data_IF_697199810543
#
_entry.id   IF_697199810543
#
_cell.length_a   1.000
_cell.length_b   1.000
_cell.length_c   1.000
_cell.angle_alpha   90.00
_cell.angle_beta   90.00
_cell.angle_gamma   90.00
#
_symmetry.space_group_name_H-M   'P 1'
#
loop_
_entity.id
_entity.type
_entity.pdbx_description
1 polymer ?
#
# COMPACT_ATOMS: atom_id res chain seq x y z
N UNK A 1 4.03 -9.72 -22.26
CA UNK A 1 4.18 -10.25 -21.30
C UNK A 1 3.12 -10.72 -20.50
N UNK A 2 2.75 -11.32 -19.47
CA UNK A 2 1.61 -11.13 -18.80
C UNK A 2 1.54 -9.86 -17.22
N UNK A 3 0.53 -9.32 -17.54
CA UNK A 3 -0.10 -7.58 -17.15
C UNK A 3 0.96 -7.93 -15.50
N UNK A 4 0.71 -9.03 -14.92
CA UNK A 4 1.10 -9.55 -13.34
C UNK A 4 2.33 -9.49 -13.35
N UNK A 5 3.37 -9.79 -14.11
CA UNK A 5 4.72 -9.71 -14.29
C UNK A 5 5.12 -8.27 -13.89
N UNK A 6 4.77 -7.48 -15.47
CA UNK A 6 4.54 -5.83 -15.47
C UNK A 6 4.59 -5.25 -14.06
N UNK A 7 3.48 -5.79 -12.94
CA UNK A 7 3.47 -5.29 -11.87
C UNK A 7 4.02 -5.74 -10.89
N UNK A 8 4.61 -6.60 -10.90
CA UNK A 8 5.80 -7.57 -10.33
C UNK A 8 7.14 -6.47 -10.19
N UNK A 9 7.77 -6.02 -11.59
CA UNK A 9 8.90 -5.74 -11.83
C UNK A 9 8.85 -4.26 -11.26
N UNK A 10 7.76 -3.73 -11.91
CA UNK A 10 7.39 -1.75 -11.85
C UNK A 10 7.52 -1.94 -10.02
N UNK A 11 6.95 -3.09 -9.30
CA UNK A 11 6.48 -2.80 -7.86
C UNK A 11 8.21 -2.97 -7.43
N UNK A 12 8.92 -3.86 -7.61
CA UNK A 12 10.16 -3.75 -7.31
C UNK A 12 11.06 -2.66 -7.71
N UNK A 13 11.09 -1.89 -9.04
CA UNK A 13 11.77 -0.67 -9.32
C UNK A 13 11.24 0.11 -8.05
N UNK A 14 10.10 0.52 -7.68
CA UNK A 14 9.30 1.50 -7.46
C UNK A 14 9.91 1.44 -5.84
N UNK A 15 10.13 -0.06 -5.39
CA UNK A 15 10.55 -0.67 -3.70
C UNK A 15 12.22 -0.51 -3.72
N UNK A 16 12.98 -0.64 -4.73
CA UNK A 16 14.68 0.01 -4.66
C UNK A 16 14.65 1.57 -4.57
N UNK A 17 13.47 1.92 -5.57
CA UNK A 17 13.74 3.71 -5.64
C UNK A 17 13.00 4.36 -4.21
N UNK A 18 12.54 3.56 -3.51
CA UNK A 18 11.47 4.26 -2.48
C UNK A 18 12.90 3.93 -0.67
N UNK A 19 13.40 2.23 -1.00
CA UNK A 19 14.98 2.76 -0.45
C UNK A 19 15.84 3.13 -0.34
N UNK A 20 16.33 3.46 -1.38
CA UNK A 20 17.79 4.53 -1.60
C UNK A 20 17.87 5.67 -0.75
N UNK A 21 16.48 6.79 -0.58
CA UNK A 21 16.73 7.73 -0.37
C UNK A 21 16.71 7.66 1.31
N UNK A 22 15.88 6.30 1.95
CA UNK A 22 15.76 5.99 3.38
C UNK A 22 17.18 5.75 3.65
N UNK A 23 18.41 5.66 3.24
CA UNK A 23 19.77 5.57 3.88
C UNK A 23 20.52 6.61 3.46
N UNK A 24 19.97 8.21 2.92
CA UNK A 24 20.25 9.13 2.62
C UNK A 24 19.78 10.32 3.41
N UNK A 25 18.15 10.42 3.44
CA UNK A 25 17.23 11.50 4.25
C UNK A 25 16.00 10.31 5.21
N UNK A 26 16.57 10.14 6.04
CA UNK A 26 15.38 9.19 6.96
C UNK A 26 14.32 9.91 7.34
N UNK A 27 14.29 11.29 6.88
CA UNK A 27 13.01 12.27 7.33
C UNK A 27 12.52 12.08 6.16
N UNK A 28 12.03 11.60 5.23
CA UNK A 28 11.51 11.83 4.30
C UNK A 28 10.23 10.26 4.06
N UNK A 29 9.21 10.84 5.16
CA UNK A 29 7.81 10.29 5.29
C UNK A 29 7.32 9.30 3.94
N UNK A 30 7.58 10.47 2.54
CA UNK A 30 6.90 9.82 1.36
C UNK A 30 7.52 8.59 1.09
N UNK A 31 8.64 8.74 0.96
CA UNK A 31 8.99 7.01 0.60
C UNK A 31 8.66 5.72 0.96
N UNK A 32 8.29 6.48 2.99
CA UNK A 32 7.67 5.13 3.71
C UNK A 32 6.58 4.43 2.79
N UNK A 33 5.68 5.08 2.40
CA UNK A 33 4.56 5.45 1.70
C UNK A 33 4.58 4.56 0.88
N UNK A 34 5.51 5.23 -0.69
CA UNK A 34 5.95 4.85 -1.35
C UNK A 34 6.51 3.50 -1.59
N UNK A 35 7.03 2.90 -0.67
CA UNK A 35 7.58 1.60 -0.32
C UNK A 35 6.16 0.37 -0.12
N UNK A 36 4.97 0.85 0.78
CA UNK A 36 4.06 0.30 0.95
C UNK A 36 3.53 0.46 -0.63
N UNK A 37 2.97 1.22 -1.18
CA UNK A 37 2.77 0.88 -2.47
C UNK A 37 3.30 0.11 -3.37
N UNK A 38 4.48 0.37 -3.20
CA UNK A 38 5.37 -0.60 -4.01
C UNK A 38 4.83 -2.15 -3.72
N UNK A 39 5.23 -2.63 -2.29
CA UNK A 39 4.07 -3.58 -1.93
C UNK A 39 3.12 -4.40 -2.44
N UNK A 40 2.30 -3.21 -2.37
CA UNK A 40 0.90 -3.46 -2.89
C UNK A 40 1.01 -4.02 -3.98
N UNK A 41 1.92 -3.32 -5.06
CA UNK A 41 1.50 -3.46 -6.42
C UNK A 41 2.45 -4.94 -6.61
N UNK A 42 3.26 -5.19 -5.58
CA UNK A 42 4.11 -6.68 -6.19
C UNK A 42 3.05 -7.51 -5.74
N UNK A 43 2.04 -7.50 -4.76
CA UNK A 43 1.39 -8.65 -4.07
C UNK A 43 -0.06 -8.93 -5.42
N UNK A 44 -0.38 -7.35 -5.93
CA UNK A 44 -1.58 -7.55 -6.33
C UNK A 44 -0.90 -8.76 -7.81
N UNK A 45 0.36 -8.23 -8.22
CA UNK A 45 0.77 -8.74 -9.49
C UNK A 45 1.15 -10.52 -9.35
N UNK A 46 1.74 -10.74 -8.31
CA UNK A 46 1.72 -12.13 -7.99
C UNK A 46 0.75 -13.02 -7.60
N UNK A 47 -0.18 -12.56 -7.74
CA UNK A 47 -1.76 -13.28 -7.01
C UNK A 47 -2.49 -12.97 -8.67
N UNK A 48 -2.22 -11.71 -9.11
CA UNK A 48 -3.23 -11.96 -10.52
C UNK A 48 -1.99 -13.17 -11.78
N UNK A 49 -0.99 -13.18 -11.35
CA UNK A 49 -0.48 -14.15 -12.19
C UNK A 49 -0.25 -15.87 -12.10
N UNK A 50 -0.84 -15.51 -10.97
CA UNK A 50 -1.26 -17.47 -10.48
C UNK A 50 -2.56 -17.44 -10.58
N UNK A 51 -3.70 -16.32 -10.90
CA UNK A 51 -4.99 -16.27 -11.18
C UNK A 51 -6.09 -16.66 -9.59
N UNK A 52 -4.77 -16.55 -8.60
CA UNK A 52 -5.32 -16.37 -7.16
C UNK A 52 -6.04 -15.21 -6.72
N UNK A 53 -7.41 -15.02 -6.31
CA UNK A 53 -8.05 -14.22 -5.54
C UNK A 53 -8.38 -14.70 -3.86
N UNK A 54 -7.87 -15.49 -3.54
CA UNK A 54 -8.51 -16.06 -2.32
C UNK A 54 -7.88 -15.30 -0.96
N UNK A 55 -8.61 -16.30 -0.06
CA UNK A 55 -8.24 -15.47 1.28
C UNK A 55 -7.07 -15.38 2.04
N UNK A 56 -5.90 -15.69 1.46
CA UNK A 56 -4.41 -15.03 1.65
C UNK A 56 -4.20 -13.41 1.05
N UNK A 57 -5.03 -13.43 0.31
CA UNK A 57 -4.72 -12.66 -1.11
C UNK A 57 -5.14 -11.39 -0.40
N UNK A 58 -6.31 -11.64 0.34
CA UNK A 58 -7.27 -10.57 1.18
C UNK A 58 -6.20 -10.04 2.09
N UNK A 59 -6.39 -11.07 2.97
CA UNK A 59 -5.04 -10.85 4.01
C UNK A 59 -4.05 -9.87 3.79
N UNK A 60 -2.87 -10.25 2.84
CA UNK A 60 -1.70 -9.68 2.77
C UNK A 60 -2.47 -8.56 2.23
N UNK A 61 -3.11 -8.02 1.33
CA UNK A 61 -4.08 -6.84 0.85
C UNK A 61 -3.92 -5.46 2.26
N UNK A 62 -4.80 -6.12 3.30
CA UNK A 62 -5.53 -5.74 4.47
C UNK A 62 -4.22 -5.31 5.49
N UNK A 63 -3.28 -6.28 5.40
CA UNK A 63 -1.85 -6.19 5.93
C UNK A 63 -1.22 -5.01 5.61
N UNK A 64 -0.98 -4.60 4.41
CA UNK A 64 -0.47 -3.36 3.89
C UNK A 64 -1.32 -2.19 4.47
N UNK A 65 -2.40 -2.28 4.09
CA UNK A 65 -3.50 -1.31 4.56
C UNK A 65 -3.05 -0.79 5.68
N UNK A 66 -3.66 -1.77 6.43
CA UNK A 66 -3.12 -1.94 8.05
C UNK A 66 -2.28 -1.48 8.73
N UNK A 67 -1.06 -1.55 7.80
CA UNK A 67 0.33 -0.98 8.20
C UNK A 67 0.55 0.41 7.79
N UNK A 68 -0.29 1.06 6.75
CA UNK A 68 -0.07 2.30 6.47
C UNK A 68 -1.27 3.21 7.10
N UNK A 69 -1.96 2.74 7.52
CA UNK A 69 -2.90 3.48 8.72
C UNK A 69 -2.34 3.29 9.63
N UNK A 70 -1.58 2.79 10.50
CA UNK A 70 -0.63 2.68 11.73
C UNK A 70 0.01 4.08 11.31
N UNK A 71 0.71 4.08 10.35
CA UNK A 71 1.88 4.94 10.24
C UNK A 71 1.37 6.19 10.32
N UNK A 72 0.07 6.55 9.94
CA UNK A 72 -0.55 7.83 9.05
C UNK A 72 -1.17 8.03 11.00
N UNK A 73 -1.60 6.79 11.59
CA UNK A 73 -1.91 7.35 13.01
C UNK A 73 -0.77 8.06 14.06
N UNK A 74 0.29 7.29 13.91
CA UNK A 74 2.01 7.65 14.32
C UNK A 74 1.95 8.84 13.98
N UNK A 75 2.09 9.24 12.71
CA UNK A 75 2.57 10.72 12.38
C UNK A 75 1.39 11.94 12.91
N UNK A 76 0.14 11.42 12.95
CA UNK A 76 -0.86 12.49 13.52
C UNK A 76 -0.55 12.72 15.09
N UNK A 77 -0.30 11.79 15.79
CA UNK A 77 -0.44 11.53 17.01
C UNK A 77 1.13 12.29 17.85
N UNK A 78 2.39 11.58 17.10
CA UNK A 78 3.46 11.78 17.72
C UNK A 78 4.44 12.85 16.76
N UNK A 79 3.77 13.16 15.53
CA UNK A 79 4.89 13.68 14.79
C UNK A 79 4.17 14.99 14.08
N UNK A 80 3.38 14.99 14.55
CA UNK A 80 2.01 16.22 13.59
C UNK A 80 2.97 17.51 13.47
N UNK A 81 3.67 18.16 14.94
CA UNK A 81 4.65 19.55 14.32
C UNK A 81 5.89 19.55 13.59
N UNK A 82 6.53 18.47 13.22
CA UNK A 82 7.14 18.22 12.17
C UNK A 82 6.86 17.57 10.66
N UNK A 83 5.35 17.43 10.59
CA UNK A 83 5.25 17.19 9.27
C UNK A 83 4.17 17.57 8.76
N UNK A 84 3.65 18.35 9.34
CA UNK A 84 2.66 19.99 9.36
C UNK A 84 3.17 20.66 7.88
N UNK A 85 4.39 20.72 7.69
CA UNK A 85 5.49 21.71 5.92
C UNK A 85 4.61 21.17 5.04
N UNK A 86 3.83 20.33 5.06
CA UNK A 86 3.16 19.13 4.14
C UNK A 86 2.11 18.82 4.58
N UNK A 87 0.86 19.53 5.11
CA UNK A 87 -0.41 19.13 5.40
C UNK A 87 -1.14 18.71 4.56
N UNK A 88 -1.42 19.09 3.10
CA UNK A 88 -1.32 18.50 2.02
C UNK A 88 -1.29 17.08 1.54
N UNK A 89 0.14 16.50 1.81
CA UNK A 89 0.52 15.36 1.26
C UNK A 89 -0.24 14.45 2.67
N UNK A 90 -0.15 14.65 3.71
CA UNK A 90 -0.56 14.25 4.50
C UNK A 90 -2.33 13.80 4.15
N UNK A 91 -3.07 14.77 4.03
CA UNK A 91 -4.08 14.38 3.49
C UNK A 91 -4.59 13.68 2.01
N UNK A 92 -3.57 14.06 1.57
CA UNK A 92 -3.80 13.02 0.24
C UNK A 92 -3.45 11.29 0.27
N UNK A 93 -2.56 11.26 1.60
CA UNK A 93 -1.99 10.05 1.91
C UNK A 93 -3.59 9.33 2.89
N UNK A 94 -4.21 10.51 3.75
CA UNK A 94 -5.42 9.97 4.01
C UNK A 94 -6.67 9.32 3.34
N UNK A 95 -6.75 9.84 2.11
CA UNK A 95 -7.83 10.15 1.18
C UNK A 95 -7.56 9.13 0.79
N UNK A 96 -6.38 8.66 0.02
CA UNK A 96 -5.68 6.95 -0.35
C UNK A 96 -6.31 6.13 0.60
N UNK A 97 -5.62 6.27 1.72
CA UNK A 97 -6.12 5.24 2.51
C UNK A 97 -7.39 4.70 2.59
N UNK A 98 -8.39 5.63 2.90
CA UNK A 98 -9.39 5.87 2.65
C UNK A 98 -9.87 4.88 1.33
N UNK A 99 -9.64 5.32 0.34
CA UNK A 99 -9.78 4.79 -0.70
C UNK A 99 -9.79 3.29 -1.07
N UNK A 100 -8.51 2.69 -0.80
CA UNK A 100 -7.76 1.22 -0.57
C UNK A 100 -8.86 0.81 0.24
N UNK A 101 -8.95 1.46 1.43
CA UNK A 101 -10.12 0.43 2.31
C UNK A 101 -11.38 0.59 1.81
N UNK A 102 -11.90 0.92 1.19
CA UNK A 102 -13.13 0.76 0.70
C UNK A 102 -12.96 0.02 -0.80
N UNK A 103 -12.13 0.29 -1.34
CA UNK A 103 -11.84 -0.55 -2.78
C UNK A 103 -11.60 -2.04 -2.18
N UNK A 104 -11.05 -2.56 -1.68
CA UNK A 104 -10.56 -4.01 -1.08
C UNK A 104 -11.53 -4.50 -0.49
N UNK A 105 -12.17 -3.08 0.34
CA UNK A 105 -13.34 -3.78 1.57
C UNK A 105 -14.27 -4.48 0.54
N UNK A 106 -15.10 -3.60 -0.34
CA UNK A 106 -15.93 -4.03 -1.63
C UNK A 106 -15.66 -5.63 -2.28
N UNK A 107 -14.49 -5.35 -2.64
CA UNK A 107 -13.96 -6.19 -3.46
C UNK A 107 -14.07 -8.38 -2.28
N UNK A 108 -13.31 -7.45 -1.25
CA UNK A 108 -13.25 -8.68 -0.32
C UNK A 108 -15.06 -9.18 -0.17
N UNK A 109 -15.56 -8.26 0.09
CA UNK A 109 -17.49 -8.66 0.77
C UNK A 109 -18.37 -9.31 -0.28
N UNK A 110 -17.70 -8.99 -1.63
CA UNK A 110 -18.46 -9.14 -2.75
C UNK A 110 -17.70 -10.78 -3.49
N UNK A 111 -16.87 -11.16 -2.91
CA UNK A 111 -16.09 -12.36 -3.08
C UNK A 111 -16.81 -13.47 -2.36
N UNK A 112 -16.89 -12.76 -1.35
CA UNK A 112 -17.46 -13.72 0.04
C UNK A 112 -18.87 -14.05 -0.17
N UNK A 113 -19.62 -13.10 -0.35
CA UNK A 113 -20.91 -13.74 -0.87
C UNK A 113 -21.42 -14.48 -1.62
N UNK A 114 -20.41 -14.48 -2.83
CA UNK A 114 -19.69 -15.38 -3.86
C UNK A 114 -19.79 -16.87 -3.50
N UNK A 115 -19.29 -17.01 -2.52
CA UNK A 115 -18.11 -18.09 -2.34
C UNK A 115 -16.71 -18.55 -2.68
N UNK A 116 -16.45 -17.32 -3.11
CA UNK A 116 -15.20 -17.58 -4.66
C UNK A 116 -14.03 -16.68 -3.37
N UNK A 117 -14.03 -17.49 -2.36
CA UNK A 117 -12.93 -16.71 -1.02
C UNK A 117 -12.12 -18.24 -1.00
#
# INVERSE_FOLDING_TARGET
MKTGSIMIIMGCICLVLGLFPLFLYPELISNRFFMLGAILLIIIGIFRNKGYFNKNYFMAIFSVIALWGLMLLYIFLFRTSEYLESTNIFYFQMLLFILLVIFFGRAYILRLKKGDL
#
